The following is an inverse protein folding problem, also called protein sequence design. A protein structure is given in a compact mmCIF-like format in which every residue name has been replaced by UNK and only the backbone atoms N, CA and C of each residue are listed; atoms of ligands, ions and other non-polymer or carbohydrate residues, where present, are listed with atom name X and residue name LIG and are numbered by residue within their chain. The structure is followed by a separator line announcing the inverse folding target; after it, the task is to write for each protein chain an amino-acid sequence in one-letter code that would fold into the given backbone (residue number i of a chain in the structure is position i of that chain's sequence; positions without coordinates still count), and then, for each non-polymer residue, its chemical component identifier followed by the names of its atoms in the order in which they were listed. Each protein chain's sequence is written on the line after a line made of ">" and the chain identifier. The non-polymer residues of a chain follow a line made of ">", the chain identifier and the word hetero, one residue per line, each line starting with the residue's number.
data_IF_680090882386
#
_entry.id   IF_680090882386
#
_cell.length_a   1.000
_cell.length_b   1.000
_cell.length_c   1.000
_cell.angle_alpha   90.00
_cell.angle_beta   90.00
_cell.angle_gamma   90.00
#
_symmetry.space_group_name_H-M   'P 1'
#
loop_
_entity.id
_entity.type
_entity.pdbx_description
1 polymer ?
#
# COMPACT_ATOMS: atom_id res chain seq x y z
N UNK A 1 10.05 29.42 -17.68
CA UNK A 1 10.66 28.81 -16.60
C UNK A 1 12.06 27.92 -17.48
N UNK A 2 13.21 27.93 -17.30
CA UNK A 2 13.87 27.17 -18.01
C UNK A 2 13.61 25.58 -17.60
N UNK A 3 13.66 24.17 -18.40
CA UNK A 3 13.27 23.05 -18.18
C UNK A 3 13.81 22.83 -17.21
N UNK A 4 13.54 22.28 -15.69
CA UNK A 4 14.65 21.44 -15.21
C UNK A 4 15.51 20.31 -15.58
N UNK A 5 16.76 20.61 -15.11
CA UNK A 5 17.81 19.54 -15.84
C UNK A 5 17.92 18.30 -15.58
N UNK A 6 17.88 17.48 -16.37
CA UNK A 6 17.82 15.63 -16.01
C UNK A 6 18.26 15.34 -14.40
N UNK A 7 19.68 15.92 -14.04
CA UNK A 7 19.91 15.40 -12.78
C UNK A 7 18.87 16.26 -11.84
N UNK A 8 18.89 17.35 -11.67
CA UNK A 8 17.20 17.95 -10.62
C UNK A 8 16.29 16.88 -10.86
N UNK A 9 15.84 16.55 -11.71
CA UNK A 9 14.41 15.44 -11.63
C UNK A 9 14.67 14.05 -11.10
N UNK A 10 15.80 13.62 -11.34
CA UNK A 10 16.41 12.77 -10.76
C UNK A 10 16.43 12.55 -9.19
N UNK A 11 16.98 13.49 -8.76
CA UNK A 11 17.20 13.76 -7.30
C UNK A 11 16.25 14.17 -7.12
N UNK A 12 15.25 15.12 -7.56
CA UNK A 12 13.88 15.55 -7.08
C UNK A 12 12.80 13.92 -6.87
N UNK A 13 12.91 12.52 -7.52
CA UNK A 13 12.16 11.61 -7.60
C UNK A 13 12.62 10.94 -6.55
N UNK A 14 14.03 10.64 -6.15
CA UNK A 14 14.63 9.24 -5.49
C UNK A 14 14.28 10.38 -4.06
N UNK A 15 14.15 11.81 -3.89
CA UNK A 15 14.20 12.32 -2.57
C UNK A 15 12.38 11.96 -2.38
N UNK A 16 11.50 12.32 -3.20
CA UNK A 16 10.32 11.72 -2.94
C UNK A 16 9.76 10.73 -2.51
N UNK A 17 10.37 9.35 -3.26
CA UNK A 17 10.66 7.68 -3.05
C UNK A 17 11.20 7.65 -1.44
N UNK A 18 12.46 8.45 -0.76
CA UNK A 18 12.93 8.07 0.05
C UNK A 18 11.76 8.92 1.05
N UNK A 19 10.74 9.78 1.08
CA UNK A 19 9.69 10.19 1.95
C UNK A 19 8.45 9.44 1.76
N UNK A 20 8.10 8.50 0.57
CA UNK A 20 6.90 7.89 0.45
C UNK A 20 7.59 6.07 1.19
N UNK A 21 8.72 5.93 1.02
CA UNK A 21 9.14 4.82 2.16
C UNK A 21 10.28 5.11 2.95
N UNK A 22 9.48 5.25 3.92
CA UNK A 22 10.34 5.71 5.21
C UNK A 22 10.40 4.40 6.29
N UNK A 23 9.96 3.24 5.87
CA UNK A 23 10.45 2.18 6.92
C UNK A 23 11.71 1.91 7.11
N UNK A 24 12.37 1.34 8.09
CA UNK A 24 13.68 0.43 8.32
C UNK A 24 13.45 -0.46 7.03
N UNK A 25 15.49 0.05 6.52
CA UNK A 25 15.34 -1.29 5.04
C UNK A 25 14.52 -1.08 3.98
N UNK A 26 13.24 0.09 3.69
CA UNK A 26 12.80 0.18 2.57
C UNK A 26 13.25 0.84 1.53
N UNK A 27 13.80 2.07 1.63
CA UNK A 27 14.70 2.75 0.61
C UNK A 27 16.05 3.22 0.74
N UNK A 28 16.72 2.82 -0.50
CA UNK A 28 18.22 3.22 -0.15
C UNK A 28 18.92 3.47 -1.62
N UNK A 29 19.21 4.83 -1.26
CA UNK A 29 19.95 5.17 -2.57
C UNK A 29 21.50 5.26 -2.01
N UNK A 30 22.00 5.04 -3.74
CA UNK A 30 23.91 5.30 -3.00
C UNK A 30 24.07 6.83 -2.49
N UNK A 31 24.44 6.27 -1.43
CA UNK A 31 24.88 8.07 -0.58
C UNK A 31 26.06 8.40 -1.49
N UNK A 32 27.33 7.99 -1.64
CA UNK A 32 27.99 8.48 -2.38
C UNK A 32 27.57 8.85 -3.77
N UNK A 33 26.60 8.67 -4.56
CA UNK A 33 26.70 8.54 -6.06
C UNK A 33 25.77 9.71 -5.61
N UNK A 34 24.41 9.77 -4.68
CA UNK A 34 23.99 11.23 -4.32
C UNK A 34 24.30 12.34 -4.04
N UNK A 35 25.24 12.27 -3.10
CA UNK A 35 26.33 13.35 -2.92
C UNK A 35 26.78 14.09 -3.85
N UNK A 36 27.81 13.47 -4.42
CA UNK A 36 28.80 13.48 -5.98
C UNK A 36 27.49 14.87 -6.58
N UNK A 37 25.57 13.65 -6.77
CA UNK A 37 24.68 14.89 -7.60
C UNK A 37 24.86 15.87 -7.11
N UNK A 38 24.62 15.51 -5.62
CA UNK A 38 23.96 16.84 -5.14
C UNK A 38 25.10 17.72 -5.31
N UNK A 39 26.67 18.15 -5.13
CA UNK A 39 27.73 18.52 -5.52
C UNK A 39 27.34 19.49 -6.80
N UNK A 40 27.32 18.40 -7.75
CA UNK A 40 27.70 19.01 -9.12
C UNK A 40 26.23 19.68 -9.76
N UNK A 41 25.24 19.54 -8.64
CA UNK A 41 23.77 20.49 -9.09
C UNK A 41 24.21 21.82 -8.72
N UNK A 42 25.03 21.96 -7.26
CA UNK A 42 25.50 23.21 -6.40
C UNK A 42 26.08 24.11 -6.93
N UNK A 43 27.14 22.89 -7.99
CA UNK A 43 27.92 23.94 -8.01
C UNK A 43 27.74 24.58 -10.06
N UNK A 44 26.05 24.04 -9.90
CA UNK A 44 25.83 24.44 -11.05
C UNK A 44 26.34 23.15 -12.58
N UNK A 45 27.19 22.39 -12.61
CA UNK A 45 27.92 21.97 -13.20
C UNK A 45 26.80 20.62 -14.01
N UNK A 46 25.61 20.23 -13.56
CA UNK A 46 24.90 19.28 -13.86
C UNK A 46 24.71 18.87 -15.40
N UNK A 47 25.52 19.63 -16.32
CA UNK A 47 26.02 19.10 -17.64
C UNK A 47 27.24 17.93 -17.62
N UNK A 48 28.03 17.90 -16.73
CA UNK A 48 29.00 17.04 -16.28
C UNK A 48 28.72 15.70 -15.82
N UNK A 49 27.96 15.51 -15.05
CA UNK A 49 27.50 14.45 -14.22
C UNK A 49 26.97 13.50 -15.15
N UNK A 50 27.67 12.40 -15.51
CA UNK A 50 27.77 11.18 -16.16
C UNK A 50 27.56 9.80 -15.13
N UNK A 51 27.60 9.72 -14.48
CA UNK A 51 27.78 8.80 -13.59
C UNK A 51 26.14 8.25 -13.11
N UNK A 52 25.71 6.92 -13.44
CA UNK A 52 24.45 6.41 -13.33
C UNK A 52 23.99 6.61 -11.45
N UNK A 53 22.67 7.21 -11.96
CA UNK A 53 22.19 6.52 -9.73
C UNK A 53 21.70 5.46 -9.42
N UNK A 54 22.15 5.56 -8.84
CA UNK A 54 21.40 3.97 -7.92
C UNK A 54 20.67 4.08 -7.06
N UNK A 55 19.53 3.19 -7.09
CA UNK A 55 18.26 2.86 -5.53
C UNK A 55 18.02 1.34 -5.87
N UNK A 56 17.82 1.25 -4.55
CA UNK A 56 16.85 0.10 -4.28
C UNK A 56 15.42 0.31 -3.13
N UNK A 57 14.66 -0.52 -4.01
CA UNK A 57 13.23 -0.14 -2.95
C UNK A 57 12.99 -1.83 -2.94
N UNK A 58 12.85 -2.17 -1.41
CA UNK A 58 12.24 -3.18 -0.64
C UNK A 58 11.09 -3.26 0.47
N UNK A 59 10.37 -4.44 -0.73
CA UNK A 59 8.64 -4.48 0.24
C UNK A 59 9.02 -5.81 0.81
N UNK A 60 9.49 -5.82 1.89
CA UNK A 60 9.22 -6.89 2.94
C UNK A 60 7.69 -7.78 2.92
N UNK A 61 6.45 -6.79 2.64
CA UNK A 61 5.22 -7.91 2.60
C UNK A 61 4.88 -8.39 1.54
N UNK A 62 5.81 -7.63 0.59
CA UNK A 62 5.63 -8.96 -0.83
C UNK A 62 6.72 -9.55 -1.05
N UNK A 63 8.09 -9.81 -0.23
CA UNK A 63 9.41 -10.77 -0.62
C UNK A 63 10.09 -9.82 -2.05
N UNK A 64 9.77 -8.74 -2.40
CA UNK A 64 10.76 -7.87 -3.77
C UNK A 64 11.42 -7.49 -3.57
N UNK A 65 12.47 -7.25 -4.07
CA UNK A 65 13.31 -6.15 -3.93
C UNK A 65 13.35 -5.22 -5.47
N UNK A 66 13.57 -4.19 -5.82
CA UNK A 66 13.73 -3.58 -6.82
C UNK A 66 14.64 -2.72 -7.27
N UNK A 67 15.76 -2.63 -7.86
CA UNK A 67 17.00 -2.24 -8.32
C UNK A 67 17.13 -1.37 -8.88
N UNK A 68 17.06 -0.11 -9.36
CA UNK A 68 17.10 1.05 -10.05
C UNK A 68 18.40 1.72 -10.42
N UNK A 69 18.51 1.34 -11.81
CA UNK A 69 20.27 2.52 -12.36
C UNK A 69 19.33 3.31 -13.08
N UNK A 70 19.49 4.89 -12.74
CA UNK A 70 18.98 5.71 -13.67
C UNK A 70 20.58 6.16 -14.43
N UNK A 71 20.64 6.01 -15.86
CA UNK A 71 21.23 6.39 -16.64
C UNK A 71 21.33 8.22 -16.28
N UNK A 72 22.40 9.09 -17.00
CA UNK A 72 22.55 10.85 -16.81
C UNK A 72 21.42 11.16 -17.48
N UNK A 73 21.32 10.71 -18.31
CA UNK A 73 19.68 11.47 -19.35
C UNK A 73 18.44 11.04 -18.76
N UNK A 74 18.44 10.22 -17.57
CA UNK A 74 17.08 9.89 -17.38
C UNK A 74 15.93 11.60 -17.18
N UNK A 75 14.79 11.78 -17.45
CA UNK A 75 14.29 10.94 -17.57
C UNK A 75 13.99 10.45 -19.07
N UNK A 76 14.48 11.00 -19.99
CA UNK A 76 14.25 11.08 -21.34
C UNK A 76 15.03 9.65 -22.01
N UNK A 77 15.69 9.10 -20.84
CA UNK A 77 16.50 7.63 -21.48
C UNK A 77 15.91 6.48 -20.34
N UNK A 78 15.72 5.49 -20.51
CA UNK A 78 14.71 4.77 -20.04
C UNK A 78 15.51 4.22 -18.20
N UNK A 79 14.84 3.93 -17.58
CA UNK A 79 15.19 3.69 -16.18
C UNK A 79 16.02 1.74 -16.71
N UNK A 80 17.17 1.24 -16.03
CA UNK A 80 17.24 0.04 -15.88
C UNK A 80 16.93 -0.24 -14.57
N UNK A 81 15.91 -1.49 -14.25
CA UNK A 81 15.26 -2.02 -13.72
C UNK A 81 15.85 -3.78 -13.40
N UNK A 82 16.07 -4.21 -12.51
CA UNK A 82 16.47 -5.58 -12.14
C UNK A 82 15.30 -5.90 -10.56
N UNK A 83 14.54 -7.19 -10.99
CA UNK A 83 13.63 -7.82 -9.54
C UNK A 83 14.10 -8.79 -9.19
N UNK A 84 13.95 -8.67 -8.01
CA UNK A 84 14.10 -9.77 -7.07
C UNK A 84 13.07 -10.56 -6.02
N UNK A 85 12.37 -11.40 -6.28
CA UNK A 85 10.98 -11.91 -5.58
C UNK A 85 10.76 -13.67 -5.66
N UNK A 86 10.92 -13.74 -4.48
CA UNK A 86 11.15 -15.03 -4.01
C UNK A 86 9.91 -15.97 -4.34
N UNK A 87 8.48 -14.95 -4.80
CA UNK A 87 7.31 -15.49 -4.55
C UNK A 87 7.16 -15.57 -6.45
N UNK A 88 7.41 -15.05 -6.83
CA UNK A 88 7.96 -15.07 -8.81
C UNK A 88 8.55 -16.49 -9.22
N UNK A 89 7.44 -17.33 -9.92
CA UNK A 89 8.19 -18.27 -10.84
C UNK A 89 8.86 -17.53 -11.65
N UNK A 90 9.52 -18.70 -12.99
CA UNK A 90 10.46 -18.12 -14.41
C UNK A 90 9.87 -17.68 -14.93
N UNK A 91 8.48 -17.67 -15.50
CA UNK A 91 7.73 -17.08 -16.39
C UNK A 91 6.95 -16.04 -15.81
N UNK A 92 6.71 -15.25 -14.91
CA UNK A 92 5.80 -14.42 -13.36
C UNK A 92 7.24 -13.28 -13.62
N UNK A 93 8.35 -13.66 -13.54
CA UNK A 93 9.64 -13.06 -13.41
C UNK A 93 10.16 -12.47 -15.09
N UNK A 94 10.08 -13.04 -15.93
CA UNK A 94 10.34 -12.96 -17.44
C UNK A 94 9.16 -11.55 -17.78
N UNK A 95 7.58 -12.20 -17.52
CA UNK A 95 6.76 -11.43 -17.81
C UNK A 95 6.67 -10.05 -16.97
N UNK A 96 7.07 -9.86 -15.60
CA UNK A 96 7.25 -8.81 -14.91
C UNK A 96 8.39 -7.70 -15.73
N UNK A 97 9.36 -8.65 -15.67
CA UNK A 97 10.71 -7.56 -16.22
C UNK A 97 10.22 -7.04 -17.74
N UNK A 98 9.63 -7.87 -18.41
CA UNK A 98 9.52 -7.50 -19.46
C UNK A 98 7.98 -6.00 -19.80
N UNK A 99 7.19 -6.18 -18.67
CA UNK A 99 6.38 -4.98 -18.58
C UNK A 99 6.97 -3.85 -17.93
N UNK A 100 8.01 -4.52 -17.15
CA UNK A 100 8.47 -2.80 -16.25
C UNK A 100 9.47 -2.09 -17.41
N UNK A 101 10.52 -2.74 -18.68
CA UNK A 101 11.22 -2.37 -19.55
C UNK A 101 10.23 -1.52 -20.05
N UNK A 102 9.15 -2.20 -20.44
CA UNK A 102 8.32 -1.51 -21.39
C UNK A 102 7.17 0.06 -20.51
N UNK A 103 7.03 0.11 -19.26
CA UNK A 103 6.83 1.23 -18.84
C UNK A 103 8.20 2.03 -18.63
N UNK A 104 8.86 1.67 -18.21
CA UNK A 104 10.50 2.43 -18.49
C UNK A 104 10.89 3.41 -19.62
N UNK A 105 10.38 2.62 -20.97
CA UNK A 105 10.37 3.24 -22.23
C UNK A 105 9.40 3.95 -22.73
N UNK A 106 8.01 3.49 -22.18
CA UNK A 106 7.16 4.55 -22.25
C UNK A 106 7.30 5.56 -21.92
N UNK A 107 7.85 5.62 -20.56
CA UNK A 107 8.20 7.17 -19.47
C UNK A 107 9.03 7.64 -20.51
N UNK A 108 10.15 7.11 -20.83
CA UNK A 108 10.72 7.99 -21.74
C UNK A 108 10.88 8.82 -23.29
N UNK A 109 9.74 8.00 -23.65
CA UNK A 109 9.17 8.61 -24.70
C UNK A 109 8.12 9.64 -24.59
N UNK A 110 7.62 9.94 -23.81
CA UNK A 110 6.57 10.71 -23.22
C UNK A 110 7.10 11.96 -23.82
N UNK A 111 6.04 12.81 -24.27
CA UNK A 111 6.30 14.02 -24.99
C UNK A 111 6.62 15.15 -24.12
N UNK A 112 7.90 15.86 -23.90
CA UNK A 112 8.27 16.62 -23.30
C UNK A 112 9.43 16.46 -22.75
N UNK A 113 10.09 14.89 -23.35
CA UNK A 113 11.68 14.62 -22.84
C UNK A 113 11.80 13.55 -21.72
N UNK A 114 11.05 13.09 -21.77
CA UNK A 114 10.56 11.57 -20.63
C UNK A 114 9.53 12.18 -19.60
N UNK A 115 8.91 11.45 -18.70
CA UNK A 115 8.74 11.24 -17.24
C UNK A 115 9.11 10.71 -16.30
N UNK A 116 9.37 10.63 -14.86
CA UNK A 116 9.64 10.13 -13.88
C UNK A 116 8.83 9.17 -13.94
N UNK A 117 9.40 7.66 -13.20
CA UNK A 117 8.37 6.70 -14.00
C UNK A 117 8.55 5.68 -12.49
N UNK A 118 9.80 5.85 -11.59
CA UNK A 118 9.92 4.88 -10.58
C UNK A 118 8.94 4.42 -9.63
N UNK A 119 8.07 5.91 -9.05
CA UNK A 119 6.93 5.21 -8.17
C UNK A 119 6.25 4.19 -9.43
N UNK A 120 5.50 4.12 -10.38
CA UNK A 120 4.84 3.65 -11.30
C UNK A 120 5.23 2.22 -11.50
N UNK A 121 6.29 1.96 -11.74
CA UNK A 121 7.42 1.09 -11.89
C UNK A 121 7.20 0.06 -10.48
N UNK A 122 7.43 0.81 -9.52
CA UNK A 122 7.34 0.49 -7.99
C UNK A 122 6.10 -0.62 -7.65
N UNK A 123 4.74 0.24 -8.03
CA UNK A 123 3.45 -0.44 -8.34
C UNK A 123 3.17 -1.45 -9.01
N UNK A 124 3.46 -1.20 -10.27
CA UNK A 124 3.18 -2.72 -11.32
C UNK A 124 3.86 -3.83 -10.64
N UNK A 125 5.07 -3.99 -9.99
CA UNK A 125 6.22 -4.92 -9.80
C UNK A 125 5.04 -5.40 -8.36
N UNK A 126 5.07 -4.81 -7.40
CA UNK A 126 4.49 -4.82 -5.96
C UNK A 126 2.59 -5.29 -6.85
N UNK A 127 1.75 -4.87 -7.13
CA UNK A 127 0.86 -5.43 -7.57
C UNK A 127 1.13 -7.12 -8.00
N UNK A 128 1.82 -7.24 -9.16
CA UNK A 128 2.46 -8.60 -9.23
C UNK A 128 3.12 -9.69 -8.80
N UNK A 129 3.58 -9.51 -7.39
CA UNK A 129 4.25 -9.79 -6.46
C UNK A 129 3.41 -10.23 -5.39
N UNK A 130 2.36 -9.13 -5.10
CA UNK A 130 1.44 -9.67 -4.61
C UNK A 130 0.07 -10.66 -5.06
N UNK A 131 0.05 -10.57 -6.49
CA UNK A 131 -1.05 -11.77 -6.93
C UNK A 131 -0.29 -12.95 -6.88
N UNK A 132 1.32 -13.13 -7.07
CA UNK A 132 1.99 -14.69 -6.94
C UNK A 132 2.28 -15.08 -5.54
N UNK A 133 2.13 -14.13 -4.58
CA UNK A 133 2.24 -14.93 -3.30
C UNK A 133 0.66 -15.32 -2.83
N UNK A 134 -0.20 -14.84 -3.32
CA UNK A 134 -1.69 -15.14 -3.12
C UNK A 134 -1.82 -16.66 -3.87
N UNK A 135 -1.40 -16.42 -5.23
CA UNK A 135 -1.24 -17.61 -5.73
C UNK A 135 -0.92 -18.75 -4.93
N UNK A 136 0.64 -18.17 -4.76
CA UNK A 136 1.20 -18.98 -3.53
C UNK A 136 0.68 -20.01 -2.83
N UNK A 137 0.19 -19.16 -2.19
CA UNK A 137 -0.47 -19.46 -0.59
C UNK A 137 -1.93 -19.96 -1.30
N UNK A 138 -2.29 -19.99 -1.78
CA UNK A 138 -3.30 -20.85 -2.79
C UNK A 138 -3.42 -22.63 -3.25
N UNK A 139 -1.90 -22.38 -3.68
CA UNK A 139 -1.45 -23.84 -3.53
C UNK A 139 -0.91 -24.70 -3.04
N UNK A 140 -0.51 -23.58 -1.94
CA UNK A 140 0.31 -24.68 -0.77
C UNK A 140 -1.06 -25.16 0.11
N UNK A 141 -1.90 -24.11 0.41
CA UNK A 141 -3.52 -24.71 0.80
C UNK A 141 -4.02 -26.02 0.13
N UNK A 142 -3.77 -26.21 -1.58
CA UNK A 142 -4.70 -27.60 -1.99
C UNK A 142 -3.96 -28.50 -1.63
N UNK A 143 -2.40 -28.27 -1.93
CA UNK A 143 -1.72 -30.18 -1.59
C UNK A 143 -1.82 -30.25 0.01
N UNK A 144 -1.94 -29.28 0.88
CA UNK A 144 -2.23 -30.13 2.12
C UNK A 144 -3.94 -30.85 2.61
N UNK A 145 -4.83 -30.22 1.34
CA UNK A 145 -6.06 -30.93 1.55
C UNK A 145 -5.87 -32.28 0.93
N UNK A 146 -5.30 -32.20 -0.65
CA UNK A 146 -5.01 -33.64 -1.10
C UNK A 146 -4.50 -34.72 -0.03
N UNK A 147 -3.32 -34.45 0.92
CA UNK A 147 -2.59 -35.32 1.79
C UNK A 147 -3.86 -35.87 2.78
N UNK A 148 -4.71 -34.82 3.27
CA UNK A 148 -5.65 -35.13 4.07
C UNK A 148 -7.11 -36.03 3.39
N UNK A 149 -7.35 -36.19 2.35
CA UNK A 149 -7.85 -36.98 1.42
C UNK A 149 -7.66 -38.58 1.45
N UNK A 150 -6.73 -38.81 1.74
CA UNK A 150 -6.05 -40.74 2.08
C UNK A 150 -5.85 -41.32 3.48
N UNK A 151 -5.98 -40.23 4.50
CA UNK A 151 -6.15 -40.78 5.99
C UNK A 151 -7.70 -40.84 6.51
N UNK A 152 -8.00 -42.10 6.53
CA UNK A 152 -9.31 -42.40 7.65
C UNK A 152 -8.97 -41.60 8.63
N UNK A 153 -10.01 -40.94 8.80
CA UNK A 153 -10.06 -40.16 10.26
C UNK A 153 -10.44 -40.52 10.95
N UNK A 154 -9.37 -40.64 12.15
CA UNK A 154 -10.14 -40.98 14.20
C UNK A 154 -10.87 -39.66 13.93
N UNK A 155 -12.18 -40.12 14.90
CA UNK A 155 -12.92 -38.70 15.19
C UNK A 155 -11.88 -37.86 15.88
N UNK A 156 -11.17 -36.53 15.82
CA UNK A 156 -11.00 -35.85 16.75
C UNK A 156 -12.02 -34.84 16.84
N UNK A 157 -12.24 -34.31 18.32
CA UNK A 157 -12.47 -33.79 19.10
C UNK A 157 -12.14 -32.27 18.66
N UNK A 158 -13.12 -31.19 18.17
CA UNK A 158 -12.91 -29.84 18.08
C UNK A 158 -12.70 -29.46 19.07
N UNK A 159 -11.08 -29.09 19.37
CA UNK A 159 -10.20 -28.78 20.26
C UNK A 159 -11.25 -26.92 20.48
N UNK A 160 -11.43 -26.39 21.49
CA UNK A 160 -12.01 -25.12 21.49
C UNK A 160 -11.12 -23.93 20.95
N UNK A 161 -11.57 -23.32 20.28
CA UNK A 161 -10.89 -21.96 19.53
C UNK A 161 -10.67 -21.60 20.92
N UNK A 162 -9.51 -21.32 21.03
CA UNK A 162 -8.86 -19.60 22.21
C UNK A 162 -9.89 -18.89 21.40
N UNK A 163 -10.53 -18.23 22.15
CA UNK A 163 -11.95 -17.02 22.06
C UNK A 163 -11.10 -16.06 21.33
N UNK A 164 -11.74 -15.55 20.25
CA UNK A 164 -11.05 -14.78 19.22
C UNK A 164 -11.96 -13.87 19.87
N UNK A 165 -10.86 -12.92 20.37
CA UNK A 165 -11.40 -11.07 20.68
C UNK A 165 -11.80 -10.86 19.98
N UNK A 166 -13.29 -10.20 20.14
CA UNK A 166 -14.30 -9.41 19.24
C UNK A 166 -13.74 -8.14 19.02
N UNK A 167 -13.43 -7.47 18.08
CA UNK A 167 -13.15 -6.05 18.33
C UNK A 167 -13.68 -5.11 17.19
N UNK A 168 -13.70 -3.38 17.13
CA UNK A 168 -13.82 -2.61 16.14
C UNK A 168 -12.26 -1.94 16.08
N UNK A 169 -12.07 -1.60 14.79
CA UNK A 169 -11.01 -0.87 14.04
C UNK A 169 -11.27 0.11 13.30
N UNK A 170 -10.83 1.32 13.50
CA UNK A 170 -11.59 2.42 12.11
C UNK A 170 -9.88 2.43 11.72
N UNK A 171 -9.56 2.32 10.51
CA UNK A 171 -8.38 2.32 9.22
C UNK A 171 -8.83 3.48 8.67
N UNK A 172 -7.86 4.55 9.03
CA UNK A 172 -7.99 6.12 8.46
C UNK A 172 -6.58 5.81 7.07
N UNK A 173 -7.39 5.90 5.29
CA UNK A 173 -6.26 6.20 4.92
C UNK A 173 -6.32 7.32 4.16
N UNK A 174 -5.35 8.18 4.13
CA UNK A 174 -5.21 9.66 4.00
C UNK A 174 -5.48 9.85 2.30
N UNK A 175 -5.18 8.83 1.16
CA UNK A 175 -5.98 8.73 -0.20
C UNK A 175 -6.16 7.33 -0.75
N UNK A 176 -7.26 7.24 -0.38
CA UNK A 176 -7.93 5.96 -0.99
C UNK A 176 -8.37 5.76 -2.63
N UNK A 177 -7.44 6.54 -3.67
CA UNK A 177 -8.28 6.77 -4.84
C UNK A 177 -8.14 5.65 -5.91
N UNK A 178 -7.44 4.23 -5.72
CA UNK A 178 -7.11 3.50 -6.60
C UNK A 178 -9.19 2.56 -6.31
N UNK A 179 -9.41 2.61 -7.38
CA UNK A 179 -10.84 1.60 -7.62
C UNK A 179 -10.30 0.17 -7.30
N UNK A 180 -9.47 -0.23 -7.51
CA UNK A 180 -8.79 -1.57 -7.77
C UNK A 180 -8.42 -1.93 -5.62
N UNK A 181 -7.79 -1.07 -5.11
CA UNK A 181 -7.79 -1.15 -3.97
C UNK A 181 -9.00 -1.12 -3.06
N UNK A 182 -9.88 -0.04 -3.48
CA UNK A 182 -11.02 -0.10 -2.62
C UNK A 182 -12.34 -1.45 -2.86
N UNK A 183 -12.06 -1.96 -4.01
CA UNK A 183 -12.64 -3.31 -4.31
C UNK A 183 -12.11 -4.46 -3.72
N UNK A 184 -10.57 -4.63 -3.78
CA UNK A 184 -9.98 -5.65 -2.73
C UNK A 184 -10.70 -5.63 -1.08
N UNK A 185 -10.26 -4.62 -0.51
CA UNK A 185 -10.56 -3.91 0.87
C UNK A 185 -11.80 -4.41 1.59
N UNK A 186 -12.75 -4.14 0.48
CA UNK A 186 -14.54 -4.47 0.62
C UNK A 186 -14.68 -6.22 0.19
N UNK A 187 -13.89 -6.46 -0.85
CA UNK A 187 -14.07 -7.89 -1.38
C UNK A 187 -13.45 -9.08 -0.04
N UNK A 188 -12.10 -8.25 0.65
CA UNK A 188 -11.45 -9.15 1.68
C UNK A 188 -12.31 -9.03 3.47
N UNK A 189 -12.56 -7.55 3.15
CA UNK A 189 -13.91 -7.54 4.29
C UNK A 189 -14.94 -8.46 4.73
N UNK A 190 -15.44 -8.45 3.44
CA UNK A 190 -16.75 -9.69 3.25
C UNK A 190 -16.35 -10.81 3.71
N UNK A 191 -15.39 -11.27 2.97
CA UNK A 191 -14.61 -12.51 3.27
C UNK A 191 -14.72 -12.98 4.59
N UNK A 192 -13.97 -11.99 5.28
CA UNK A 192 -13.34 -12.37 6.89
C UNK A 192 -15.01 -12.26 7.70
N UNK A 193 -16.29 -12.15 7.05
CA UNK A 193 -17.23 -11.82 7.82
C UNK A 193 -17.56 -10.36 8.33
N UNK A 194 -16.42 -9.27 8.43
CA UNK A 194 -16.69 -7.98 8.80
C UNK A 194 -17.97 -7.10 8.46
N UNK A 195 -18.73 -6.41 9.93
CA UNK A 195 -19.30 -5.47 9.38
C UNK A 195 -18.67 -3.59 9.46
N UNK A 196 -19.43 -3.63 8.48
CA UNK A 196 -18.90 -1.57 8.30
C UNK A 196 -19.27 -1.45 7.07
N UNK A 197 -18.05 -0.34 6.69
CA UNK A 197 -17.85 0.31 5.24
C UNK A 197 -16.15 0.84 4.74
N UNK A 198 -16.01 1.18 3.53
CA UNK A 198 -15.10 1.92 3.05
C UNK A 198 -15.60 2.90 2.30
N UNK A 199 -14.93 4.18 2.71
CA UNK A 199 -15.23 5.57 2.25
C UNK A 199 -14.11 6.29 1.85
N UNK A 200 -13.88 6.29 0.26
CA UNK A 200 -12.90 7.15 -0.85
C UNK A 200 -13.05 8.68 0.20
N UNK A 201 -11.80 8.86 0.22
CA UNK A 201 -10.94 10.44 0.86
C UNK A 201 -11.28 11.57 -0.30
N UNK A 202 -11.95 12.74 0.00
CA UNK A 202 -11.87 14.00 -0.85
C UNK A 202 -10.98 14.58 -1.21
N UNK A 203 -11.48 15.34 -2.24
CA UNK A 203 -9.93 16.45 -2.48
C UNK A 203 -10.45 17.07 -3.37
N UNK A 204 -10.67 18.67 -2.84
CA UNK A 204 -10.04 19.82 -3.73
C UNK A 204 -8.74 20.37 -2.96
N UNK A 205 -8.09 20.42 -3.95
CA UNK A 205 -6.82 20.95 -4.34
C UNK A 205 -5.71 20.80 -2.86
N UNK A 206 -5.54 19.64 -3.71
CA UNK A 206 -3.89 19.01 -3.26
C UNK A 206 -3.32 18.56 -4.24
N UNK A 207 -2.31 18.72 -5.11
CA UNK A 207 -1.52 18.80 -6.24
C UNK A 207 -0.37 18.13 -5.82
N UNK A 208 0.02 18.19 -4.47
CA UNK A 208 1.63 17.83 -4.57
C UNK A 208 1.66 17.07 -2.65
N UNK A 209 2.06 16.12 -2.57
CA UNK A 209 2.36 15.40 -1.67
C UNK A 209 1.05 14.43 -0.92
N UNK A 210 1.01 13.32 -0.67
CA UNK A 210 2.22 12.10 -0.15
C UNK A 210 1.51 11.07 0.06
N UNK A 211 2.55 9.74 0.15
CA UNK A 211 1.30 8.40 0.22
C UNK A 211 2.43 7.53 1.50
N UNK A 212 1.89 8.30 2.55
CA UNK A 212 2.05 7.79 3.66
C UNK A 212 1.23 7.93 4.88
N UNK A 213 -0.04 7.11 5.00
CA UNK A 213 -0.39 6.94 6.68
C UNK A 213 -2.27 6.04 6.25
N UNK A 214 -1.47 4.71 6.07
CA UNK A 214 -2.75 3.71 7.00
C UNK A 214 -2.30 4.14 8.22
N UNK A 215 -3.57 4.77 8.89
CA UNK A 215 -3.24 4.97 10.28
C UNK A 215 -4.72 4.23 11.33
N UNK A 216 -4.20 3.66 11.71
CA UNK A 216 -5.24 2.89 13.10
C UNK A 216 -5.65 4.19 13.90
N UNK A 217 -6.58 4.91 13.62
CA UNK A 217 -7.21 6.18 14.29
C UNK A 217 -7.92 5.57 15.73
N UNK A 218 -8.52 4.60 15.51
CA UNK A 218 -9.18 3.92 16.66
C UNK A 218 -9.20 2.56 16.38
N UNK A 219 -9.15 1.75 17.91
CA UNK A 219 -9.03 -0.04 18.09
C UNK A 219 -9.84 -0.01 19.52
N UNK A 220 -10.86 -1.00 19.50
CA UNK A 220 -11.53 -1.44 20.84
C UNK A 220 -11.63 -3.22 20.32
N UNK A 221 -10.68 -3.54 21.43
CA UNK A 221 -10.62 -5.16 21.72
C UNK A 221 -11.22 -5.31 22.99
N UNK A 222 -12.23 -6.50 22.85
CA UNK A 222 -13.01 -6.99 23.72
C UNK A 222 -12.17 -8.33 24.23
N UNK A 223 -11.90 -9.04 25.42
CA UNK A 223 -11.43 -9.99 25.47
C UNK A 223 -12.37 -11.03 25.87
N UNK A 224 -12.74 -12.23 25.35
CA UNK A 224 -13.77 -12.71 25.67
C UNK A 224 -14.04 -13.26 27.33
N UNK A 225 -13.47 -12.98 27.75
CA UNK A 225 -13.67 -13.19 29.70
C UNK A 225 -14.35 -12.25 30.23
N UNK A 226 -14.68 -10.90 29.88
CA UNK A 226 -14.94 -10.15 30.66
C UNK A 226 -16.79 -9.81 30.38
N UNK A 227 -17.21 -9.95 31.15
CA UNK A 227 -18.75 -10.25 31.78
C UNK A 227 -19.70 -8.65 30.65
N UNK A 228 -18.62 -8.35 29.64
CA UNK A 228 -19.20 -7.07 29.12
C UNK A 228 -19.99 -7.69 27.80
N UNK A 229 -20.29 -8.85 27.76
CA UNK A 229 -20.86 -9.50 25.90
C UNK A 229 -22.31 -8.83 26.02
N UNK A 230 -23.13 -8.27 26.68
CA UNK A 230 -24.41 -7.63 27.19
C UNK A 230 -24.60 -6.79 26.16
N UNK A 231 -23.39 -5.72 26.16
CA UNK A 231 -23.46 -4.37 25.06
C UNK A 231 -23.10 -4.29 24.25
N UNK A 232 -22.31 -5.58 23.64
CA UNK A 232 -21.83 -5.77 22.13
C UNK A 232 -22.48 -5.96 20.73
N UNK A 233 -23.90 -6.42 21.10
CA UNK A 233 -24.81 -7.12 19.96
C UNK A 233 -25.45 -5.28 19.23
N UNK A 234 -25.32 -4.64 19.91
CA UNK A 234 -26.44 -3.41 19.85
C UNK A 234 -25.44 -2.69 18.92
N UNK A 235 -24.57 -2.44 19.41
CA UNK A 235 -23.40 -1.30 18.80
C UNK A 235 -22.72 -1.91 17.39
N UNK A 236 -22.50 -3.30 17.60
CA UNK A 236 -21.82 -4.06 16.24
C UNK A 236 -23.47 -3.89 15.27
N UNK A 237 -24.17 -4.15 15.58
CA UNK A 237 -25.60 -4.64 14.47
C UNK A 237 -25.80 -3.51 13.89
N UNK A 238 -25.76 -2.49 14.07
CA UNK A 238 -25.97 -1.21 13.41
C UNK A 238 -25.33 -0.97 12.25
N UNK A 239 -23.86 -1.53 12.07
CA UNK A 239 -23.07 -1.27 11.21
C UNK A 239 -23.61 -2.24 9.98
N UNK A 240 -23.69 -1.69 8.95
CA UNK A 240 -23.73 -2.69 7.37
C UNK A 240 -22.91 -3.84 7.25
N UNK A 241 -23.86 -4.57 7.03
CA UNK A 241 -24.05 -6.27 6.48
C UNK A 241 -24.41 -6.77 5.66
N UNK A 242 -23.87 -6.85 4.60
CA UNK A 242 -22.72 -7.31 4.35
C UNK A 242 -21.53 -5.97 4.24
N UNK A 243 -20.16 -5.92 4.22
CA UNK A 243 -19.20 -4.48 4.27
C UNK A 243 -19.76 -3.72 3.17
N UNK A 244 -19.53 -2.57 3.09
CA UNK A 244 -20.41 -1.94 1.95
C UNK A 244 -19.15 -0.62 1.58
N UNK A 245 -19.03 -0.22 0.50
CA UNK A 245 -18.32 0.80 -0.39
C UNK A 245 -19.54 1.97 -0.20
N UNK A 246 -18.87 2.73 0.04
CA UNK A 246 -19.67 4.61 -0.11
C UNK A 246 -19.17 4.87 -0.87
N UNK A 247 -20.25 5.95 -1.35
CA UNK A 247 -19.49 7.04 -2.24
C UNK A 247 -18.71 8.36 -2.08
N UNK A 248 -17.61 8.99 -2.82
CA UNK A 248 -17.54 9.89 -2.52
C UNK A 248 -18.23 11.22 -1.30
N UNK A 249 -19.15 11.60 -1.63
CA UNK A 249 -20.09 12.47 -1.07
C UNK A 249 -20.74 11.66 -0.07
N UNK A 250 -21.09 10.80 0.76
CA UNK A 250 -21.41 9.90 1.29
C UNK A 250 -21.01 10.36 2.94
N UNK A 251 -20.24 11.25 3.42
CA UNK A 251 -19.60 11.54 4.53
C UNK A 251 -20.65 11.12 5.57
N UNK A 252 -21.94 12.22 5.35
CA UNK A 252 -22.95 11.75 6.08
C UNK A 252 -23.32 10.89 6.77
N UNK A 253 -23.88 9.96 5.23
CA UNK A 253 -24.16 8.14 5.55
C UNK A 253 -23.08 7.74 6.13
N UNK A 254 -21.42 7.68 6.17
CA UNK A 254 -20.82 7.52 7.24
C UNK A 254 -21.34 7.31 8.66
N UNK A 255 -21.09 9.13 8.95
CA UNK A 255 -21.68 9.75 10.17
C UNK A 255 -22.73 9.28 10.72
N UNK A 256 -23.68 8.94 9.66
CA UNK A 256 -25.06 8.34 10.32
C UNK A 256 -24.70 6.66 10.91
N UNK A 257 -24.16 5.96 9.97
CA UNK A 257 -23.86 4.18 10.44
C UNK A 257 -23.08 4.54 11.70
N UNK A 258 -22.30 5.74 12.12
CA UNK A 258 -21.32 5.53 13.12
C UNK A 258 -22.16 5.63 14.50
N UNK A 259 -23.07 6.75 14.24
CA UNK A 259 -24.04 7.25 15.18
C UNK A 259 -25.27 6.30 15.50
N UNK A 260 -25.62 5.43 14.59
CA UNK A 260 -26.54 4.07 14.94
C UNK A 260 -25.78 2.95 15.60
N UNK A 261 -24.33 2.97 15.49
CA UNK A 261 -23.78 2.05 16.52
C UNK A 261 -22.86 3.42 17.38
N UNK A 262 -23.51 3.79 17.71
CA UNK A 262 -22.71 4.78 18.98
C UNK A 262 -21.39 5.07 19.18
N UNK A 263 -21.09 5.17 17.73
CA UNK A 263 -19.69 4.93 17.59
C UNK A 263 -19.43 7.00 17.17
N UNK A 264 -20.53 7.81 16.79
CA UNK A 264 -20.40 8.85 16.16
C UNK A 264 -19.26 10.13 17.09
N UNK A 265 -19.22 9.99 18.41
CA UNK A 265 -18.19 11.28 19.01
C UNK A 265 -16.82 10.51 18.46
N UNK A 266 -16.42 8.85 19.14
CA UNK A 266 -15.28 8.54 18.21
C UNK A 266 -15.61 8.67 16.54
N UNK A 267 -16.00 8.50 15.98
CA UNK A 267 -16.37 8.97 14.03
C UNK A 267 -15.49 10.70 13.87
N UNK A 268 -16.21 11.47 15.15
CA UNK A 268 -15.59 12.60 15.11
C UNK A 268 -14.52 13.05 15.40
N UNK A 269 -14.14 12.45 16.21
CA UNK A 269 -12.62 12.25 17.16
C UNK A 269 -11.43 12.37 15.84
N UNK A 270 -11.78 10.69 15.50
CA UNK A 270 -10.91 10.60 14.62
C UNK A 270 -10.99 10.81 13.01
N UNK A 271 -11.62 11.37 12.75
CA UNK A 271 -11.78 12.16 11.01
C UNK A 271 -11.55 13.47 12.09
N UNK A 272 -11.80 14.20 11.91
CA UNK A 272 -11.79 15.99 12.65
C UNK A 272 -10.67 16.15 13.50
N UNK A 273 -9.59 14.98 14.33
CA UNK A 273 -8.64 15.46 14.97
C UNK A 273 -8.96 16.23 15.99
N UNK A 274 -10.59 16.78 16.47
CA UNK A 274 -10.94 17.36 17.65
C UNK A 274 -10.58 16.67 19.00
N UNK A 275 -9.86 17.17 19.36
CA UNK A 275 -9.43 15.83 20.88
C UNK A 275 -10.64 16.44 22.29
N UNK A 276 -11.59 15.68 22.62
CA UNK A 276 -12.35 15.28 23.29
C UNK A 276 -12.02 16.88 24.15
N UNK A 277 -12.51 18.04 24.70
CA UNK A 277 -12.27 18.58 25.49
C UNK A 277 -12.29 17.46 27.01
N UNK A 278 -11.27 17.53 28.08
CA UNK A 278 -11.68 17.01 28.86
C UNK A 278 -12.50 17.67 29.67
N UNK A 279 -13.50 16.91 30.25
CA UNK A 279 -14.61 17.73 30.73
C UNK A 279 -14.18 17.71 32.38
#
# INVERSE_FOLDING_TARGET
>A
GRPPMALERQLGEIGALALLFSGEDEWHADPDGIALATSALDAGESSLHTTPLRCTLRLPAASLALEFTLPPAYPSEPVGVNVQCAALNDMEHVALVAQLQKTAVAAAEDTGGGRECLLELSQVAEDVAHAAFESAKARARNCKQAEVANHVQPIHRREPHAAKAAGFRMVWFHHIKSQLKRKTIVECARAEGLRGFCKPGCVEHIRSLRWQAMEVRWELTWDADEDRVHELPVVLGALPCPFVELAESAMGEAAAHCEAAGLGSTFREAILKLKARAL
#
